data_IF_314756067933
#
_entry.id   IF_314756067933
#
_cell.length_a   1.000
_cell.length_b   1.000
_cell.length_c   1.000
_cell.angle_alpha   90.00
_cell.angle_beta   90.00
_cell.angle_gamma   90.00
#
_symmetry.space_group_name_H-M   'P 1'
#
loop_
_entity.id
_entity.type
_entity.pdbx_description
1 polymer ?
#
# COMPACT_ATOMS: atom_id res chain seq x y z
N UNK A 1 8.22 3.70 17.48
CA UNK A 1 7.25 2.39 17.32
C UNK A 1 5.73 2.62 16.39
N UNK A 2 5.77 3.49 15.15
CA UNK A 2 4.75 2.86 14.65
C UNK A 2 4.35 1.57 13.98
N UNK A 3 2.87 1.41 14.36
CA UNK A 3 2.00 0.42 13.60
C UNK A 3 1.37 0.74 12.38
N UNK A 4 1.25 -0.46 11.67
CA UNK A 4 0.58 -0.05 10.63
C UNK A 4 -1.19 0.25 10.49
N UNK A 5 -1.74 0.80 9.91
CA UNK A 5 -3.29 0.75 10.13
C UNK A 5 -3.52 -1.05 9.89
N UNK A 6 -3.34 -1.52 9.01
CA UNK A 6 -3.43 -2.77 8.52
C UNK A 6 -5.36 -3.19 8.77
N UNK A 7 -6.21 -1.85 8.29
CA UNK A 7 -7.53 -2.05 8.20
C UNK A 7 -7.58 -3.13 6.80
N UNK A 8 -8.58 -3.59 6.83
CA UNK A 8 -8.84 -4.68 5.51
C UNK A 8 -10.09 -4.32 4.83
N UNK A 9 -9.98 -4.58 3.74
CA UNK A 9 -11.00 -4.11 3.17
C UNK A 9 -11.45 -5.37 1.64
N UNK A 10 -12.66 -5.43 1.13
CA UNK A 10 -12.65 -5.90 -0.36
C UNK A 10 -12.97 -5.26 -0.86
N UNK A 11 -11.95 -5.36 -2.27
CA UNK A 11 -12.40 -4.40 -3.15
C UNK A 11 -13.50 -4.47 -4.20
N UNK A 12 -13.72 -3.73 -4.85
CA UNK A 12 -14.85 -3.84 -6.10
C UNK A 12 -15.28 -5.06 -6.28
N UNK A 13 -13.79 -5.27 -7.20
CA UNK A 13 -14.03 -6.56 -7.68
C UNK A 13 -13.89 -8.18 -6.89
N UNK A 14 -13.93 -7.88 -6.15
CA UNK A 14 -13.96 -9.20 -4.40
C UNK A 14 -14.45 -10.32 -5.27
N UNK A 15 -16.03 -10.35 -5.74
CA UNK A 15 -16.96 -11.35 -6.48
C UNK A 15 -16.08 -12.16 -7.84
N UNK A 16 -15.45 -10.99 -8.57
CA UNK A 16 -14.54 -11.82 -9.61
C UNK A 16 -13.23 -12.40 -8.79
N UNK A 17 -12.43 -11.76 -8.16
CA UNK A 17 -11.48 -12.13 -7.48
C UNK A 17 -11.44 -13.93 -7.54
N UNK A 18 -12.87 -13.69 -6.58
CA UNK A 18 -13.18 -14.95 -5.98
C UNK A 18 -13.91 -15.82 -7.09
N UNK A 19 -14.14 -15.63 -8.24
CA UNK A 19 -14.29 -16.30 -9.50
C UNK A 19 -12.94 -17.00 -9.74
N UNK A 20 -12.08 -16.13 -10.59
CA UNK A 20 -11.13 -16.26 -10.95
C UNK A 20 -10.27 -17.50 -10.11
N UNK A 21 -10.07 -17.66 -8.88
CA UNK A 21 -10.01 -18.35 -7.43
C UNK A 21 -10.31 -19.65 -8.15
N UNK A 22 -11.64 -19.38 -7.85
CA UNK A 22 -11.68 -21.20 -8.15
C UNK A 22 -11.90 -21.85 -9.76
N UNK A 23 -11.90 -20.74 -10.77
CA UNK A 23 -11.11 -21.12 -12.14
C UNK A 23 -9.91 -21.63 -11.95
N UNK A 24 -8.75 -20.90 -11.25
CA UNK A 24 -7.43 -21.74 -11.20
C UNK A 24 -6.51 -20.25 -11.81
N UNK A 25 -7.30 -18.93 -11.46
CA UNK A 25 -6.51 -18.01 -12.36
C UNK A 25 -5.79 -16.49 -10.95
N UNK A 26 -4.98 -16.15 -11.07
CA UNK A 26 -4.68 -15.85 -9.79
C UNK A 26 -3.94 -14.27 -9.88
N UNK A 27 -5.11 -13.45 -10.54
CA UNK A 27 -4.85 -12.52 -11.18
C UNK A 27 -4.82 -10.95 -10.79
N UNK A 28 -5.84 -11.29 -9.72
CA UNK A 28 -6.56 -10.17 -9.01
C UNK A 28 -6.33 -10.29 -7.51
N UNK A 29 -6.30 -9.34 -6.48
CA UNK A 29 -6.18 -9.62 -5.26
C UNK A 29 -8.01 -9.57 -4.41
N UNK A 30 -7.69 -9.86 -3.48
CA UNK A 30 -9.24 -10.70 -3.12
C UNK A 30 -9.62 -10.03 -1.67
N UNK A 31 -8.41 -9.20 -1.44
CA UNK A 31 -8.27 -8.06 -0.26
C UNK A 31 -7.43 -7.16 -0.09
N UNK A 32 -7.68 -5.66 0.37
CA UNK A 32 -6.69 -5.03 0.23
C UNK A 32 -6.26 -4.48 1.79
N UNK A 33 -5.39 -4.25 2.24
CA UNK A 33 -4.82 -3.86 3.65
C UNK A 33 -4.30 -2.57 3.16
N UNK A 34 -4.29 -1.83 4.51
CA UNK A 34 -4.03 -0.17 4.60
C UNK A 34 -2.86 -0.06 5.25
N UNK A 35 -1.49 0.33 3.87
CA UNK A 35 -0.65 -0.02 4.47
C UNK A 35 0.27 1.39 5.48
N UNK A 36 -1.21 2.13 5.27
CA UNK A 36 -0.27 3.61 6.22
C UNK A 36 -0.57 3.54 7.39
N UNK A 37 0.29 4.61 8.17
CA UNK A 37 0.82 4.23 9.76
C UNK A 37 -0.68 4.45 10.57
N UNK A 38 -0.42 3.74 11.55
CA UNK A 38 -1.78 3.42 12.58
C UNK A 38 -1.91 5.19 13.43
N UNK A 39 -3.23 5.20 12.79
CA UNK A 39 -3.98 6.86 13.59
C UNK A 39 -3.85 7.41 12.56
N UNK A 40 -3.97 7.28 11.26
CA UNK A 40 -3.89 8.24 10.16
C UNK A 40 -5.76 8.55 9.99
N UNK A 41 -5.76 9.95 9.66
CA UNK A 41 -7.21 10.16 9.91
C UNK A 41 -7.34 10.78 8.05
N UNK A 42 -6.76 10.27 7.39
CA UNK A 42 -7.15 10.38 5.56
C UNK A 42 -7.57 9.13 5.20
N UNK A 43 -7.90 9.08 4.13
CA UNK A 43 -8.23 7.61 3.42
C UNK A 43 -7.29 6.51 3.59
N UNK A 44 -7.70 4.99 3.56
CA UNK A 44 -7.01 3.94 3.67
C UNK A 44 -6.56 4.41 2.37
N UNK A 45 -5.20 3.27 2.36
CA UNK A 45 -4.47 3.49 0.94
C UNK A 45 -3.68 2.13 0.71
N UNK A 46 -3.86 1.28 -0.61
CA UNK A 46 -2.91 0.17 -0.79
C UNK A 46 -2.34 0.18 -2.09
N UNK A 47 -1.12 -0.90 -2.35
CA UNK A 47 -0.42 -0.59 -3.56
C UNK A 47 -0.87 -1.67 -4.85
N UNK A 48 -1.70 -1.92 -5.44
CA UNK A 48 -1.92 -2.82 -6.39
C UNK A 48 -0.91 -2.99 -7.25
N UNK A 49 -0.19 -2.11 -8.25
CA UNK A 49 0.51 -2.60 -8.95
C UNK A 49 2.12 -1.43 -9.33
N UNK A 50 3.07 -1.50 -9.47
CA UNK A 50 4.09 -0.86 -9.56
C UNK A 50 4.14 -0.55 -11.17
N UNK A 51 4.11 0.61 -11.34
CA UNK A 51 4.36 0.90 -13.27
C UNK A 51 5.79 1.54 -13.29
N UNK A 52 6.29 0.62 -13.24
CA UNK A 52 7.68 0.55 -13.80
C UNK A 52 8.91 1.29 -13.80
N UNK A 53 10.33 1.30 -13.57
CA UNK A 53 11.04 2.54 -13.11
C UNK A 53 10.66 3.86 -12.62
N UNK A 54 9.93 3.67 -11.59
CA UNK A 54 9.49 5.33 -10.44
C UNK A 54 8.88 5.97 -11.58
N UNK A 55 8.63 6.03 -12.44
CA UNK A 55 7.19 7.14 -12.71
C UNK A 55 6.03 7.07 -11.96
N UNK A 56 5.53 6.03 -11.63
CA UNK A 56 3.99 6.19 -10.72
C UNK A 56 3.64 4.59 -10.12
N UNK A 57 2.91 4.55 -9.39
CA UNK A 57 2.42 3.38 -8.57
C UNK A 57 0.61 3.50 -9.00
N UNK A 58 -0.25 2.44 -9.40
CA UNK A 58 -1.19 2.52 -9.37
C UNK A 58 -2.43 2.03 -7.58
N UNK A 59 -2.50 3.34 -7.25
CA UNK A 59 -2.78 2.74 -5.43
C UNK A 59 -4.15 2.95 -5.73
N UNK A 60 -5.09 2.44 -4.74
CA UNK A 60 -6.37 1.94 -4.24
C UNK A 60 -6.58 2.86 -3.26
N UNK A 61 -7.40 4.01 -3.01
CA UNK A 61 -8.16 4.63 -1.58
C UNK A 61 -9.10 4.38 -1.12
N UNK A 62 -9.31 4.51 -0.20
CA UNK A 62 -10.66 4.05 0.27
C UNK A 62 -10.92 4.67 1.75
N UNK A 63 -12.64 5.15 1.87
CA UNK A 63 -13.09 5.57 2.95
C UNK A 63 -14.61 4.86 2.89
N UNK A 64 -14.81 3.94 3.87
CA UNK A 64 -15.82 3.25 4.27
C UNK A 64 -15.84 2.42 2.56
N UNK A 65 -17.40 2.99 2.31
CA UNK A 65 -17.26 1.66 1.08
C UNK A 65 -16.72 2.38 -0.31
N UNK A 66 -16.46 3.64 -0.38
CA UNK A 66 -15.82 4.96 -1.62
C UNK A 66 -14.57 4.06 -2.08
N UNK A 67 -14.09 4.18 -3.42
CA UNK A 67 -12.97 3.76 -3.79
C UNK A 67 -12.42 4.76 -4.64
N UNK A 68 -11.51 4.65 -5.18
CA UNK A 68 -10.81 5.67 -5.69
C UNK A 68 -9.33 5.05 -6.86
N UNK A 69 -8.99 4.82 -7.48
CA UNK A 69 -8.22 4.51 -7.84
C UNK A 69 -7.37 5.67 -8.47
N UNK A 70 -5.39 5.91 -8.05
CA UNK A 70 -4.84 7.26 -8.10
C UNK A 70 -3.18 5.80 -8.73
N UNK A 71 -3.31 7.25 -9.50
CA UNK A 71 -1.56 7.52 -10.33
C UNK A 71 -1.04 8.08 -9.48
N UNK A 72 0.05 7.43 -8.91
CA UNK A 72 1.07 8.16 -7.90
C UNK A 72 2.27 7.91 -7.70
N UNK A 73 3.18 9.43 -7.82
CA UNK A 73 4.39 9.02 -7.45
C UNK A 73 5.16 8.63 -6.45
N UNK A 74 5.82 7.39 -6.33
CA UNK A 74 6.75 6.61 -5.27
C UNK A 74 7.26 7.63 -4.26
N UNK A 75 6.64 7.67 -2.84
CA UNK A 75 8.25 8.79 -2.00
C UNK A 75 9.11 8.66 -2.08
N UNK A 76 10.06 9.70 -2.41
CA UNK A 76 12.11 9.45 -2.50
C UNK A 76 12.21 9.76 -1.42
N UNK A 77 11.88 9.66 0.06
CA UNK A 77 12.30 9.63 1.54
C UNK A 77 13.35 8.41 1.68
N UNK A 78 14.52 8.65 2.03
CA UNK A 78 14.90 7.67 2.66
C UNK A 78 15.61 7.65 4.19
N UNK A 79 15.38 6.30 4.71
CA UNK A 79 16.01 6.51 5.95
C UNK A 79 16.99 6.88 6.09
N UNK A 80 17.39 7.98 7.43
CA UNK A 80 18.79 9.04 7.46
C UNK A 80 19.42 7.80 7.94
N UNK A 81 19.10 7.07 9.11
CA UNK A 81 19.79 6.43 9.89
C UNK A 81 20.94 4.87 9.40
N UNK A 82 20.09 4.37 8.06
CA UNK A 82 20.91 3.82 7.62
C UNK A 82 22.17 3.74 6.72
N UNK A 83 23.34 3.04 6.23
CA UNK A 83 24.33 3.46 5.40
C UNK A 83 23.87 3.82 3.98
N UNK A 84 24.30 5.22 3.37
CA UNK A 84 23.88 5.17 2.11
C UNK A 84 24.16 3.94 1.22
N UNK A 85 24.60 2.90 0.95
CA UNK A 85 24.95 2.19 -0.18
C UNK A 85 23.41 0.99 -0.19
N UNK A 86 22.95 1.14 1.61
CA UNK A 86 21.58 0.42 1.81
C UNK A 86 20.58 0.83 1.48
N UNK A 87 20.36 2.20 1.62
CA UNK A 87 19.48 2.96 1.64
C UNK A 87 18.35 2.87 0.52
N UNK A 88 17.20 2.58 1.47
CA UNK A 88 16.29 2.49 0.14
C UNK A 88 15.19 3.36 -0.08
N UNK A 89 14.44 3.90 -0.63
CA UNK A 89 13.06 4.58 -1.05
C UNK A 89 12.10 3.93 -0.13
N UNK A 90 11.04 5.21 0.30
CA UNK A 90 9.96 4.58 1.08
C UNK A 90 9.22 3.86 -0.19
N UNK A 91 8.40 2.97 0.36
CA UNK A 91 7.81 2.03 -0.91
C UNK A 91 6.13 2.71 -0.64
N UNK A 92 5.97 3.64 0.03
CA UNK A 92 4.53 4.64 -0.52
C UNK A 92 4.37 5.57 -0.78
N UNK A 93 3.20 6.18 -1.37
CA UNK A 93 3.34 7.34 -2.46
C UNK A 93 3.42 8.75 -1.61
N UNK A 94 4.06 9.83 -2.73
CA UNK A 94 4.25 10.83 -2.75
C UNK A 94 3.07 11.66 -1.42
N UNK A 95 3.37 12.60 -0.44
CA UNK A 95 2.74 13.58 0.69
C UNK A 95 1.68 12.23 1.58
N UNK A 96 2.36 10.87 1.40
CA UNK A 96 1.77 9.98 2.66
C UNK A 96 1.98 10.09 4.16
N UNK A 97 0.49 10.38 4.66
CA UNK A 97 0.65 10.76 6.23
C UNK A 97 0.18 9.32 7.12
N UNK A 98 0.31 9.16 8.04
CA UNK A 98 1.62 9.87 9.03
C UNK A 98 2.76 8.83 8.93
N UNK A 99 3.71 9.10 8.61
CA UNK A 99 5.12 8.20 8.75
C UNK A 99 5.70 7.84 7.16
N UNK A 100 6.62 7.43 7.61
CA UNK A 100 7.32 6.59 6.36
C UNK A 100 7.46 5.13 6.65
N UNK A 101 7.29 3.90 5.48
CA UNK A 101 7.57 3.09 5.57
C UNK A 101 8.09 1.99 6.40
N UNK A 102 9.86 2.54 6.54
CA UNK A 102 10.89 2.05 7.42
C UNK A 102 10.18 2.22 8.90
N UNK A 103 9.56 3.38 8.97
CA UNK A 103 8.88 3.13 10.80
C UNK A 103 7.97 2.24 11.19
N UNK A 104 7.57 1.49 10.04
CA UNK A 104 6.74 0.52 10.16
C UNK A 104 6.83 -1.00 10.39
N UNK A 105 8.59 -1.05 9.80
CA UNK A 105 9.28 -2.46 10.01
C UNK A 105 9.10 -3.49 10.83
N UNK A 106 8.80 -2.78 11.85
CA UNK A 106 8.89 -3.66 13.26
C UNK A 106 7.88 -4.55 13.80
N UNK A 107 6.90 -5.27 12.57
CA UNK A 107 6.74 -5.93 12.44
C UNK A 107 6.48 -7.26 11.44
N UNK A 108 6.10 -8.68 12.20
CA UNK A 108 6.45 -9.73 11.38
C UNK A 108 5.22 -9.21 10.15
N UNK A 109 5.86 -9.41 9.08
CA UNK A 109 4.24 -9.48 8.00
C UNK A 109 4.03 -10.98 8.33
N UNK A 110 2.73 -11.36 8.31
CA UNK A 110 1.95 -12.46 8.71
C UNK A 110 1.69 -12.70 6.95
#
# INVERSE_FOLDING_TARGET
>A
MVIHCNSPVRPPWFRTAQAHRQAGIEELPDRLICELGKGHTGEHADCLDTMGRGTFDVWLRWNGDDFTYVCAAPCEQVDPTIAPLLRQACWLFTDHEPGHSWEFEDLPHD
#
